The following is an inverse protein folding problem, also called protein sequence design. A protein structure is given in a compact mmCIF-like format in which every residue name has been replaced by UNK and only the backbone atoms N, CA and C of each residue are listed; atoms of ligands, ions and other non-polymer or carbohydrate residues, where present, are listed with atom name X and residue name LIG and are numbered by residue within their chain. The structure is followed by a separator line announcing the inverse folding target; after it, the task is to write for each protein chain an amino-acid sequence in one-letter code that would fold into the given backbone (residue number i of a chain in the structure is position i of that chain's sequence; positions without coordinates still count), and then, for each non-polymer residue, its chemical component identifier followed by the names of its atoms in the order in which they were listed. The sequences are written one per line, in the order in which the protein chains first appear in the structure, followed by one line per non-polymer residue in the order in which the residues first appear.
data_IF_170667926245
#
_entry.id   IF_170667926245
#
_cell.length_a   1.000
_cell.length_b   1.000
_cell.length_c   1.000
_cell.angle_alpha   90.00
_cell.angle_beta   90.00
_cell.angle_gamma   90.00
#
_symmetry.space_group_name_H-M   'P 1'
#
loop_
_entity.id
_entity.type
_entity.pdbx_description
1 polymer ?
#
# COMPACT_ATOMS: atom_id res chain seq x y z
N UNK A 1 -5.44 14.51 -17.01
CA UNK A 1 -5.31 13.92 -15.76
C UNK A 1 -4.68 15.52 -15.05
N UNK A 2 -3.86 16.51 -15.27
CA UNK A 2 -3.61 17.99 -14.80
C UNK A 2 -4.88 18.98 -14.86
N UNK A 3 -5.53 18.48 -16.21
CA UNK A 3 -6.81 19.57 -16.63
C UNK A 3 -7.92 19.68 -15.20
N UNK A 4 -7.98 18.01 -15.21
CA UNK A 4 -8.82 17.41 -14.03
C UNK A 4 -8.83 18.07 -12.45
N UNK A 5 -7.68 17.77 -12.41
CA UNK A 5 -6.99 18.19 -11.01
C UNK A 5 -7.40 19.63 -10.62
N UNK A 6 -6.60 20.53 -11.83
CA UNK A 6 -6.91 22.18 -11.72
C UNK A 6 -7.74 22.32 -11.35
N UNK A 7 -8.86 22.05 -12.15
CA UNK A 7 -10.47 22.07 -12.45
C UNK A 7 -11.27 21.97 -11.35
N UNK A 8 -10.97 21.02 -10.44
CA UNK A 8 -11.58 20.52 -9.42
C UNK A 8 -10.60 21.14 -7.90
N UNK A 9 -9.99 21.96 -7.78
CA UNK A 9 -8.61 22.15 -7.01
C UNK A 9 -8.31 20.82 -5.93
N UNK A 10 -7.47 19.46 -6.95
CA UNK A 10 -7.45 18.89 -6.39
C UNK A 10 -5.75 18.90 -6.75
N UNK A 11 -4.76 18.66 -5.18
CA UNK A 11 -3.31 18.46 -4.73
C UNK A 11 -2.94 17.34 -5.80
N UNK A 12 -2.03 17.19 -6.41
CA UNK A 12 -1.19 16.02 -6.65
C UNK A 12 -0.61 15.79 -5.63
N UNK A 13 -0.89 14.41 -5.31
CA UNK A 13 -0.14 13.54 -3.73
C UNK A 13 1.23 13.20 -4.34
N UNK A 14 2.82 13.25 -4.11
CA UNK A 14 4.02 12.73 -4.44
C UNK A 14 4.31 11.35 -3.51
N UNK A 15 3.78 11.28 -2.50
CA UNK A 15 3.78 10.42 -1.65
C UNK A 15 2.76 9.62 -1.43
N UNK A 16 2.69 8.30 -0.69
CA UNK A 16 1.65 7.44 -0.61
C UNK A 16 2.36 6.76 0.94
N UNK A 17 2.32 6.61 1.80
CA UNK A 17 3.04 6.42 2.76
C UNK A 17 1.85 5.51 4.11
N UNK A 18 1.72 4.47 3.65
CA UNK A 18 0.16 3.68 3.94
C UNK A 18 0.67 1.71 4.37
N UNK A 19 0.11 1.36 5.42
CA UNK A 19 0.75 0.24 5.70
C UNK A 19 -0.55 -0.34 6.29
N UNK A 20 -1.21 -1.46 6.63
CA UNK A 20 -2.34 -2.18 6.61
C UNK A 20 -2.74 -2.55 7.88
N UNK A 21 -3.80 -2.80 8.23
CA UNK A 21 -3.64 -3.16 9.50
C UNK A 21 -3.76 -4.70 9.42
N UNK A 22 -3.20 -5.38 10.77
CA UNK A 22 -2.78 -6.85 10.66
C UNK A 22 -3.61 -7.52 10.70
N UNK A 23 -4.42 -7.78 9.97
CA UNK A 23 -5.42 -8.97 9.51
C UNK A 23 -4.77 -10.00 10.07
N UNK A 24 -3.65 -10.66 9.70
CA UNK A 24 -3.47 -11.90 10.00
C UNK A 24 -3.10 -12.33 11.86
N UNK A 25 -2.64 -11.30 11.89
CA UNK A 25 -2.34 -11.61 13.41
C UNK A 25 -4.09 -11.56 14.73
N UNK A 26 -4.71 -10.51 14.11
CA UNK A 26 -6.38 -10.84 14.60
C UNK A 26 -6.50 -11.82 14.69
N UNK A 27 -6.82 -12.63 13.60
CA UNK A 27 -7.23 -13.91 13.02
C UNK A 27 -6.79 -15.27 13.68
N UNK A 28 -5.15 -14.74 14.12
CA UNK A 28 -5.20 -16.24 14.83
C UNK A 28 -5.03 -15.90 15.95
N UNK A 29 -5.51 -15.22 16.71
CA UNK A 29 -6.17 -14.94 18.50
C UNK A 29 -7.21 -15.34 18.42
N UNK A 30 -7.98 -15.27 17.39
CA UNK A 30 -9.34 -15.90 17.69
C UNK A 30 -9.97 -15.99 16.57
N UNK A 31 -10.04 -17.23 15.67
CA UNK A 31 -9.94 -17.65 14.61
C UNK A 31 -11.46 -17.68 13.95
N UNK A 32 -12.31 -17.90 15.40
CA UNK A 32 -13.97 -18.32 15.04
C UNK A 32 -14.96 -16.89 14.97
N UNK A 33 -14.30 -15.72 15.27
CA UNK A 33 -15.01 -14.55 15.47
C UNK A 33 -14.75 -13.20 13.69
N UNK A 34 -15.76 -14.17 13.53
CA UNK A 34 -15.87 -13.39 11.93
C UNK A 34 -16.18 -11.90 12.00
N UNK A 35 -16.84 -11.84 12.95
CA UNK A 35 -17.28 -10.10 13.00
C UNK A 35 -15.69 -9.44 13.79
N UNK A 36 -15.51 -9.81 14.51
CA UNK A 36 -13.86 -9.19 14.58
C UNK A 36 -12.82 -9.00 13.11
N UNK A 37 -12.86 -10.35 12.77
CA UNK A 37 -12.38 -10.43 11.33
C UNK A 37 -12.42 -9.39 10.05
N UNK A 38 -14.00 -9.48 10.13
CA UNK A 38 -13.86 -8.56 9.08
C UNK A 38 -13.89 -6.64 9.34
N UNK A 39 -13.95 -6.51 10.62
CA UNK A 39 -13.88 -5.62 11.14
C UNK A 39 -12.55 -4.62 11.11
N UNK A 40 -11.58 -5.97 10.90
CA UNK A 40 -10.26 -5.49 10.59
C UNK A 40 -9.62 -5.72 9.17
N UNK A 41 -10.72 -6.01 8.28
CA UNK A 41 -10.40 -5.78 7.00
C UNK A 41 -10.54 -4.39 6.63
N UNK A 42 -9.10 -3.65 5.83
CA UNK A 42 -8.45 -2.37 5.43
C UNK A 42 -9.00 -2.08 4.13
N UNK A 43 -10.12 -1.87 4.00
CA UNK A 43 -10.51 -1.40 2.10
C UNK A 43 -9.77 -0.26 1.62
N UNK A 44 -9.22 1.33 2.96
CA UNK A 44 -9.00 2.40 2.70
C UNK A 44 -7.35 2.17 1.98
N UNK A 45 -6.61 1.68 2.89
CA UNK A 45 -5.46 1.24 2.84
C UNK A 45 -4.99 0.83 1.62
N UNK A 46 -5.81 -0.75 1.43
CA UNK A 46 -5.29 -1.64 -0.16
C UNK A 46 -5.82 -0.43 -1.30
N UNK A 47 -6.74 0.51 -1.37
CA UNK A 47 -7.45 0.95 -1.98
C UNK A 47 -5.76 2.21 -2.57
N UNK A 48 -5.45 2.75 -1.49
CA UNK A 48 -4.16 3.88 -1.22
C UNK A 48 -3.33 3.63 -1.99
N UNK A 49 -2.71 2.49 -1.79
CA UNK A 49 -1.31 1.63 -1.77
C UNK A 49 -1.72 1.26 -3.59
N UNK A 50 -2.94 0.08 -4.02
CA UNK A 50 -2.99 0.01 -5.10
C UNK A 50 -2.79 1.42 -6.04
N UNK A 51 -3.39 1.98 -5.67
CA UNK A 51 -3.37 3.42 -6.63
C UNK A 51 -2.27 4.32 -6.62
N UNK A 52 -1.55 4.20 -5.46
CA UNK A 52 0.26 4.39 -5.92
C UNK A 52 0.84 3.54 -6.42
N UNK A 53 0.93 2.45 -6.22
CA UNK A 53 1.45 1.81 -6.75
C UNK A 53 1.33 1.71 -8.59
N UNK A 54 0.40 1.83 -8.93
CA UNK A 54 -0.74 1.93 -10.98
C UNK A 54 0.60 3.08 -10.67
N UNK A 55 0.10 4.33 -10.04
CA UNK A 55 0.64 5.82 -10.08
C UNK A 55 2.18 5.54 -10.58
N UNK A 56 3.13 4.96 -9.82
CA UNK A 56 4.74 4.77 -9.91
C UNK A 56 4.82 4.07 -11.05
N UNK A 57 3.89 2.92 -11.40
CA UNK A 57 4.27 2.24 -12.45
C UNK A 57 3.83 2.99 -14.14
N UNK A 58 2.79 3.67 -14.35
CA UNK A 58 2.23 4.21 -15.51
C UNK A 58 2.85 5.62 -15.61
N UNK A 59 2.83 6.66 -14.42
CA UNK A 59 3.90 7.79 -14.73
C UNK A 59 4.43 8.41 -13.98
N UNK A 60 5.10 7.62 -13.37
CA UNK A 60 6.27 7.59 -12.38
C UNK A 60 6.21 9.17 -11.15
N UNK A 61 4.96 8.93 -10.94
CA UNK A 61 4.88 10.30 -10.52
C UNK A 61 4.94 10.07 -8.91
N UNK A 62 3.80 9.10 -8.41
CA UNK A 62 3.86 8.54 -7.01
C UNK A 62 4.41 7.84 -6.26
N UNK A 63 5.26 8.24 -4.99
CA UNK A 63 6.02 6.99 -4.42
C UNK A 63 5.12 5.96 -3.44
N UNK A 64 4.93 4.86 -3.79
CA UNK A 64 4.23 4.22 -2.51
C UNK A 64 5.37 3.91 -1.46
N UNK A 65 4.80 3.89 -0.31
CA UNK A 65 5.52 3.31 0.76
C UNK A 65 4.88 2.64 1.97
N UNK A 66 4.91 0.96 1.89
CA UNK A 66 3.95 0.38 2.79
C UNK A 66 4.44 -0.24 3.76
N UNK A 67 6.16 -0.22 3.99
CA UNK A 67 6.74 -0.17 5.15
C UNK A 67 7.53 0.62 5.97
N UNK A 68 7.53 0.77 7.37
CA UNK A 68 8.54 1.69 7.92
C UNK A 68 10.14 1.05 7.37
N UNK A 69 10.44 0.02 6.76
CA UNK A 69 11.95 -0.59 6.67
C UNK A 69 12.21 -0.03 5.13
N UNK A 70 11.44 0.47 4.61
CA UNK A 70 11.45 0.93 3.13
C UNK A 70 11.77 2.67 3.57
N UNK A 71 11.55 3.55 4.21
CA UNK A 71 11.99 4.92 4.97
C UNK A 71 13.55 5.00 4.47
N UNK A 72 14.43 4.75 5.03
CA UNK A 72 15.87 4.47 5.17
C UNK A 72 16.29 4.80 3.34
N UNK A 73 15.67 4.14 2.49
CA UNK A 73 15.83 4.04 1.08
C UNK A 73 15.24 5.21 0.27
N UNK A 74 14.54 5.53 1.05
CA UNK A 74 13.64 7.03 0.40
C UNK A 74 14.37 7.66 1.13
N UNK A 75 14.42 8.04 1.84
CA UNK A 75 15.31 9.37 2.92
C UNK A 75 16.75 9.86 1.78
N UNK A 76 17.65 8.55 1.79
CA UNK A 76 18.51 8.67 1.45
C UNK A 76 18.59 9.06 -0.18
N UNK A 77 17.69 8.77 -0.86
CA UNK A 77 17.29 9.06 -2.25
C UNK A 77 16.98 10.38 -1.86
N UNK A 78 16.33 11.12 -1.07
CA UNK A 78 15.60 12.82 -1.29
C UNK A 78 17.00 13.12 -0.10
N UNK A 79 17.74 12.86 0.61
CA UNK A 79 18.86 13.57 0.88
C UNK A 79 19.75 14.05 -0.02
N UNK A 80 20.27 12.64 -1.01
CA UNK A 80 21.03 12.88 -2.20
C UNK A 80 20.87 13.25 -3.26
N UNK A 81 19.66 13.74 -3.93
CA UNK A 81 19.23 13.57 -5.06
C UNK A 81 18.08 15.17 -4.97
N UNK A 82 17.72 14.97 -3.76
CA UNK A 82 16.06 16.11 -4.03
C UNK A 82 14.71 15.68 -4.48
N UNK A 83 14.88 13.62 -5.01
CA UNK A 83 13.98 13.34 -5.30
C UNK A 83 13.68 11.62 -5.35
N UNK A 84 13.29 10.51 -5.25
CA UNK A 84 13.35 9.68 -5.14
C UNK A 84 13.12 9.39 -7.03
N UNK A 85 14.41 8.17 -7.39
CA UNK A 85 14.56 7.23 -8.58
C UNK A 85 13.60 6.67 -8.79
N UNK A 86 13.57 6.57 -10.45
CA UNK A 86 12.66 5.68 -11.32
C UNK A 86 12.91 4.41 -10.45
N UNK A 87 13.94 4.29 -10.60
CA UNK A 87 14.07 2.33 -9.83
C UNK A 87 13.99 1.76 -8.80
N UNK A 88 14.01 2.90 -7.85
CA UNK A 88 13.87 2.92 -6.38
C UNK A 88 12.05 2.94 -6.15
N UNK A 89 11.70 3.95 -6.95
CA UNK A 89 9.99 3.57 -7.04
C UNK A 89 9.25 2.55 -7.65
N UNK A 90 10.01 2.41 -8.97
CA UNK A 90 9.82 0.51 -9.42
C UNK A 90 9.60 -0.22 -8.70
N UNK A 91 10.29 -0.39 -7.98
CA UNK A 91 10.91 -1.42 -6.66
C UNK A 91 9.69 -1.55 -5.68
N UNK A 92 9.55 -0.09 -4.97
CA UNK A 92 8.25 0.08 -4.43
C UNK A 92 7.01 -0.62 -4.75
N UNK A 93 6.78 -0.03 -5.96
CA UNK A 93 5.56 -0.19 -6.33
C UNK A 93 5.09 -1.85 -6.31
N UNK A 94 6.37 -2.43 -6.89
CA UNK A 94 6.15 -4.01 -6.73
C UNK A 94 5.69 -4.43 -5.18
N UNK A 95 6.64 -3.98 -4.09
CA UNK A 95 6.52 -4.56 -3.02
C UNK A 95 5.19 -3.80 -2.46
N UNK A 96 4.35 -2.62 -3.06
CA UNK A 96 2.86 -2.49 -2.75
C UNK A 96 1.96 -3.68 -3.09
N UNK A 97 1.82 -4.11 -4.79
CA UNK A 97 1.13 -5.33 -5.13
C UNK A 97 1.42 -6.09 -4.34
N UNK A 98 2.73 -6.50 -3.62
CA UNK A 98 3.10 -7.61 -3.55
C UNK A 98 2.60 -8.14 -1.69
N UNK A 99 2.38 -6.58 -1.11
CA UNK A 99 1.63 -6.35 0.02
C UNK A 99 0.11 -6.74 -0.27
N UNK A 100 -0.47 -6.00 -1.20
CA UNK A 100 -1.88 -6.14 -1.14
C UNK A 100 -2.30 -7.51 -1.52
N UNK A 101 -1.60 -8.35 -2.70
CA UNK A 101 -1.79 -9.50 -2.83
C UNK A 101 -1.89 -10.72 -1.57
N UNK A 102 -1.04 -10.68 -1.03
CA UNK A 102 -0.85 -11.43 0.12
C UNK A 102 -1.86 -11.02 1.51
N UNK A 103 -2.19 -9.80 1.63
CA UNK A 103 -3.59 -9.46 2.49
C UNK A 103 -4.72 -10.05 1.71
N UNK A 104 -4.97 -9.72 0.55
CA UNK A 104 -6.14 -10.49 0.35
C UNK A 104 -5.95 -12.08 0.35
N UNK A 105 -4.80 -12.44 -0.22
CA UNK A 105 -4.68 -14.08 0.14
C UNK A 105 -5.23 -14.72 1.47
N UNK A 106 -4.92 -13.75 2.49
CA UNK A 106 -5.09 -13.79 3.92
C UNK A 106 -6.55 -14.04 4.02
N UNK A 107 -6.82 -12.81 4.32
CA UNK A 107 -8.53 -12.46 3.90
C UNK A 107 -9.36 -13.88 3.38
N UNK A 108 -8.68 -14.45 2.08
CA UNK A 108 -9.19 -15.32 1.35
C UNK A 108 -9.26 -16.97 2.02
N UNK A 109 -7.81 -17.20 2.85
CA UNK A 109 -7.35 -18.10 3.58
C UNK A 109 -8.31 -18.39 4.98
N UNK A 110 -8.91 -17.27 5.60
CA UNK A 110 -9.75 -17.41 6.32
C UNK A 110 -10.92 -17.65 6.38
N UNK A 111 -11.76 -16.99 5.29
CA UNK A 111 -13.01 -16.91 4.82
C UNK A 111 -12.95 -18.30 4.92
N UNK A 112 -12.30 -19.14 3.87
CA UNK A 112 -12.54 -20.48 3.46
C UNK A 112 -11.87 -21.61 4.54
N UNK A 113 -11.73 -21.32 6.00
CA UNK A 113 -11.17 -21.87 6.87
C UNK A 113 -9.81 -22.74 6.79
N UNK A 114 -9.14 -22.06 5.65
CA UNK A 114 -7.75 -22.62 5.21
C UNK A 114 -6.85 -21.77 6.23
N UNK A 115 -7.11 -20.33 7.16
CA UNK A 115 -5.69 -20.14 8.04
C UNK A 115 -5.20 -21.14 8.69
N UNK A 116 -3.82 -21.08 8.68
CA UNK A 116 -3.02 -21.78 9.58
C UNK A 116 -2.92 -21.28 10.43
#
# INVERSE_FOLDING_TARGET
QRKYLEANRIEPLDFVVVNLYPFQEVVKVDPKDLRKAVDNIDIGGVALIRAAGKGALLNQRVVPVTSPLQYEGVVAELERKGYVGNDLRQHLAREAFVLTADYDKAIRDYLMGQAR
#
